data_IF_275514338808
#
_entry.id   IF_275514338808
#
_cell.length_a   1.000
_cell.length_b   1.000
_cell.length_c   1.000
_cell.angle_alpha   90.00
_cell.angle_beta   90.00
_cell.angle_gamma   90.00
#
_symmetry.space_group_name_H-M   'P 1'
#
loop_
_entity.id
_entity.type
_entity.pdbx_description
1 polymer ?
#
# COMPACT_ATOMS: atom_id res chain seq x y z
N UNK A 1 40.86 13.20 22.33
CA UNK A 1 39.02 13.77 22.33
C UNK A 1 38.12 13.70 20.97
N UNK A 2 38.29 13.88 20.16
CA UNK A 2 38.10 14.63 19.03
C UNK A 2 37.73 13.02 18.23
N UNK A 3 38.52 12.26 18.41
CA UNK A 3 37.69 10.53 17.61
C UNK A 3 36.83 10.11 18.51
N UNK A 4 36.56 9.93 19.64
CA UNK A 4 35.38 9.58 20.20
C UNK A 4 34.12 9.47 19.98
N UNK A 5 34.14 11.62 19.79
CA UNK A 5 33.07 12.82 19.57
C UNK A 5 32.87 12.28 18.16
N UNK A 6 33.69 11.84 17.38
CA UNK A 6 33.56 11.94 15.50
C UNK A 6 33.03 10.08 15.65
N UNK A 7 33.33 9.08 16.21
CA UNK A 7 32.92 7.76 16.52
C UNK A 7 31.41 8.14 17.08
N UNK A 8 31.14 8.66 17.64
CA UNK A 8 29.50 8.62 18.27
C UNK A 8 28.99 8.84 17.32
N UNK A 9 29.32 10.00 16.31
CA UNK A 9 28.40 10.44 15.63
C UNK A 9 28.31 9.44 14.65
N UNK A 10 29.22 9.02 13.82
CA UNK A 10 29.05 7.91 13.03
C UNK A 10 28.23 6.55 13.15
N UNK A 11 28.23 6.56 14.76
CA UNK A 11 27.45 5.15 15.26
C UNK A 11 26.24 5.54 15.22
N UNK A 12 25.62 6.79 15.68
CA UNK A 12 24.45 7.41 15.55
C UNK A 12 23.46 7.59 14.06
N UNK A 13 24.99 8.15 12.97
CA UNK A 13 24.09 8.23 11.50
C UNK A 13 24.03 6.79 11.06
N UNK A 14 24.51 5.68 11.32
CA UNK A 14 24.48 4.50 11.22
C UNK A 14 23.20 3.80 11.15
N UNK A 15 23.09 4.44 12.50
CA UNK A 15 22.05 3.66 13.14
C UNK A 15 20.25 4.19 12.33
N UNK A 16 20.75 5.57 12.71
CA UNK A 16 19.32 6.11 11.53
C UNK A 16 19.74 5.61 10.48
N UNK A 17 20.34 5.48 9.83
CA UNK A 17 20.10 4.38 8.60
C UNK A 17 19.74 3.51 8.32
N UNK A 18 20.20 2.82 9.36
CA UNK A 18 19.86 0.84 8.90
C UNK A 18 18.35 0.65 9.85
N UNK A 19 17.59 2.16 10.27
CA UNK A 19 16.81 2.30 10.96
C UNK A 19 15.75 2.97 9.73
N UNK A 20 15.66 3.83 8.91
CA UNK A 20 15.44 4.19 7.95
C UNK A 20 15.50 2.83 6.41
N UNK A 21 16.24 1.77 6.31
CA UNK A 21 16.28 1.32 5.73
C UNK A 21 15.27 0.27 6.41
N UNK A 22 15.07 -0.34 7.33
CA UNK A 22 14.33 -1.29 8.01
C UNK A 22 12.85 -0.77 7.34
N UNK A 23 12.66 0.65 8.12
CA UNK A 23 11.11 0.82 7.85
C UNK A 23 10.98 1.01 6.37
N UNK A 24 11.77 1.67 5.18
CA UNK A 24 11.26 1.91 3.88
C UNK A 24 11.37 0.10 3.66
N UNK A 25 12.05 -0.77 3.56
CA UNK A 25 11.97 -2.09 3.14
C UNK A 25 10.66 -3.05 3.48
N UNK A 26 10.18 -2.67 5.10
CA UNK A 26 8.99 -3.71 5.28
C UNK A 26 8.10 -2.40 4.98
N UNK A 27 7.99 -1.31 4.44
CA UNK A 27 6.79 -0.52 4.42
C UNK A 27 6.59 -0.68 2.42
N UNK A 28 7.77 -1.02 1.26
CA UNK A 28 7.56 -1.14 0.09
C UNK A 28 7.40 -3.27 0.50
N UNK A 29 8.00 -3.32 1.17
CA UNK A 29 6.76 -5.36 1.00
C UNK A 29 5.64 -5.51 1.38
N UNK A 30 5.08 -4.47 2.15
CA UNK A 30 4.13 -4.69 2.57
C UNK A 30 2.71 -4.18 1.47
N UNK A 31 3.35 -2.57 1.22
CA UNK A 31 2.71 -2.79 -0.12
C UNK A 31 2.87 -3.56 -0.95
N UNK A 32 3.53 -3.90 -2.15
CA UNK A 32 3.79 -4.97 -2.79
C UNK A 32 3.56 -6.41 -3.04
N UNK A 33 3.40 -6.89 -1.36
CA UNK A 33 2.66 -8.01 -0.57
C UNK A 33 1.29 -7.88 -0.49
N UNK A 34 0.78 -7.06 -0.70
CA UNK A 34 -1.20 -7.51 -0.64
C UNK A 34 -1.51 -8.90 -0.83
N UNK A 35 -1.87 -9.61 0.16
CA UNK A 35 -2.77 -11.07 -0.75
C UNK A 35 -3.51 -11.19 -1.64
N UNK A 36 -3.09 -11.53 -2.68
CA UNK A 36 -4.39 -11.81 -3.74
C UNK A 36 -5.69 -12.04 -3.10
N UNK A 37 -5.87 -12.96 -1.84
CA UNK A 37 -6.61 -13.36 -1.70
C UNK A 37 -8.20 -11.98 -1.15
N UNK A 38 -7.35 -10.76 -0.42
CA UNK A 38 -8.08 -9.73 -0.38
C UNK A 38 -8.66 -9.35 -1.60
N UNK A 39 -7.95 -9.44 -2.74
CA UNK A 39 -8.58 -8.82 -3.89
C UNK A 39 -9.98 -9.76 -4.17
N UNK A 40 -9.46 -11.07 -4.26
CA UNK A 40 -10.98 -11.80 -4.93
C UNK A 40 -11.46 -12.34 -3.64
N UNK A 41 -11.60 -12.24 -2.65
CA UNK A 41 -12.70 -12.06 -1.77
C UNK A 41 -13.38 -10.77 -1.93
N UNK A 42 -13.13 -9.49 -2.63
CA UNK A 42 -13.22 -8.01 -2.55
C UNK A 42 -14.57 -8.16 -4.27
N UNK A 43 -14.90 -9.25 -5.14
CA UNK A 43 -14.88 -9.42 -6.05
C UNK A 43 -16.59 -9.70 -5.57
N UNK A 44 -17.67 -9.16 -6.32
CA UNK A 44 -18.97 -10.03 -5.29
C UNK A 44 -19.40 -10.64 -6.61
N UNK A 45 -19.93 -11.99 -6.24
CA UNK A 45 -20.42 -12.90 -7.09
C UNK A 45 -21.38 -12.70 -7.34
N UNK A 46 -21.37 -11.78 -8.81
CA UNK A 46 -23.06 -11.61 -8.95
C UNK A 46 -23.41 -12.23 -10.13
N UNK A 47 -23.94 -13.46 -10.61
CA UNK A 47 -24.55 -13.56 -11.74
C UNK A 47 -25.65 -13.14 -12.22
N UNK A 48 -25.14 -12.24 -13.36
CA UNK A 48 -26.15 -11.65 -14.65
C UNK A 48 -26.46 -12.42 -15.96
N UNK A 49 -27.25 -13.03 -15.95
CA UNK A 49 -27.29 -13.98 -17.43
C UNK A 49 -26.83 -13.70 -18.63
N UNK A 50 -26.97 -11.76 -18.89
CA UNK A 50 -26.70 -11.40 -19.94
C UNK A 50 -24.96 -11.03 -19.74
N UNK A 51 -24.43 -10.28 -18.91
CA UNK A 51 -22.77 -9.88 -19.03
C UNK A 51 -22.39 -10.50 -17.28
N UNK A 52 -21.24 -11.30 -17.35
CA UNK A 52 -20.68 -11.30 -16.50
C UNK A 52 -19.84 -9.79 -16.61
N UNK A 53 -19.87 -9.37 -15.46
CA UNK A 53 -18.92 -7.99 -14.98
C UNK A 53 -18.57 -7.94 -13.46
N UNK A 54 -17.39 -8.47 -13.82
CA UNK A 54 -16.25 -8.74 -12.69
C UNK A 54 -15.87 -7.28 -12.07
N UNK A 55 -15.47 -6.89 -10.97
CA UNK A 55 -15.38 -5.50 -10.34
C UNK A 55 -15.35 -5.49 -8.99
N UNK A 56 -14.76 -4.58 -8.45
CA UNK A 56 -14.26 -4.66 -6.70
C UNK A 56 -15.63 -4.01 -6.11
N UNK A 57 -15.93 -4.62 -4.97
CA UNK A 57 -16.66 -4.16 -3.98
C UNK A 57 -16.12 -3.51 -3.44
N UNK A 58 -16.10 -1.76 -3.40
CA UNK A 58 -15.25 -0.68 -2.87
C UNK A 58 -15.27 -1.00 -1.58
N UNK A 59 -16.55 -0.74 -0.87
CA UNK A 59 -16.15 -0.89 0.59
C UNK A 59 -15.91 -2.17 1.24
N UNK A 60 -15.64 -3.41 1.05
CA UNK A 60 -15.30 -4.68 0.99
C UNK A 60 -13.67 -4.74 1.08
N UNK A 61 -13.11 -4.36 -0.42
CA UNK A 61 -12.00 -3.82 -0.84
C UNK A 61 -10.93 -3.03 0.16
N UNK A 62 -11.62 -1.73 0.51
CA UNK A 62 -11.05 -1.08 1.03
C UNK A 62 -10.74 -1.53 2.97
N UNK A 63 -12.17 -1.90 3.44
CA UNK A 63 -12.09 -2.16 4.38
C UNK A 63 -10.73 -3.56 4.81
N UNK A 64 -10.87 -4.83 3.87
CA UNK A 64 -9.49 -5.26 3.94
C UNK A 64 -8.33 -4.84 3.84
N UNK A 65 -8.26 -3.66 2.81
CA UNK A 65 -6.94 -3.52 2.62
C UNK A 65 -6.40 -2.29 4.22
N UNK A 66 -7.52 -1.63 4.69
CA UNK A 66 -7.50 -1.01 5.88
C UNK A 66 -6.82 -1.60 7.01
N UNK A 67 -7.70 -3.23 7.12
CA UNK A 67 -7.07 -4.13 7.89
C UNK A 67 -5.83 -4.66 7.78
N UNK A 68 -5.60 -4.85 6.61
CA UNK A 68 -4.27 -5.99 6.01
C UNK A 68 -3.04 -4.44 6.63
N UNK A 69 -2.96 -3.48 6.27
CA UNK A 69 -2.27 -2.56 6.32
C UNK A 69 -1.92 -2.16 7.46
N UNK A 70 -3.00 -1.26 8.41
CA UNK A 70 -3.02 -1.74 10.10
C UNK A 70 -2.26 -3.00 10.70
N UNK A 71 -2.60 -3.67 10.76
CA UNK A 71 -1.21 -5.11 10.67
C UNK A 71 -0.42 -4.90 10.69
N UNK A 72 -0.04 -4.96 9.10
CA UNK A 72 1.21 -5.05 8.76
C UNK A 72 2.50 -3.77 9.13
N UNK A 73 1.62 -2.63 8.61
CA UNK A 73 2.37 -1.19 8.77
C UNK A 73 2.57 -0.82 10.35
N UNK A 74 2.18 -1.01 11.53
CA UNK A 74 2.49 -1.18 12.85
C UNK A 74 3.15 -1.37 13.17
N UNK A 75 4.29 -2.25 12.02
CA UNK A 75 5.76 -2.81 12.98
C UNK A 75 6.84 -2.10 12.19
N UNK A 76 6.72 -0.94 11.37
CA UNK A 76 7.86 0.04 10.54
C UNK A 76 7.21 1.28 10.44
N UNK A 77 5.95 1.68 11.05
CA UNK A 77 5.58 3.44 11.12
C UNK A 77 4.85 3.67 12.15
N UNK A 78 4.69 4.47 12.82
CA UNK A 78 4.02 5.33 13.89
C UNK A 78 2.40 5.61 13.30
N UNK A 79 3.26 6.28 12.09
CA UNK A 79 1.73 7.13 11.34
C UNK A 79 1.73 6.68 9.72
N UNK A 80 0.56 6.56 9.17
CA UNK A 80 0.32 6.41 7.51
C UNK A 80 -1.03 6.97 7.12
N UNK A 81 -1.05 7.10 6.08
CA UNK A 81 -2.20 7.09 5.34
C UNK A 81 -2.00 6.49 3.86
N UNK A 82 -3.65 5.83 3.44
CA UNK A 82 -3.82 5.37 2.67
C UNK A 82 -4.70 6.31 1.85
N UNK A 83 -4.37 6.28 0.65
CA UNK A 83 -5.36 7.08 -0.64
C UNK A 83 -5.73 5.98 -1.87
N UNK A 84 -6.96 5.71 -2.08
CA UNK A 84 -7.35 4.64 -3.20
C UNK A 84 -7.93 5.25 -4.53
N UNK A 85 -7.45 5.06 -5.10
CA UNK A 85 -7.83 5.75 -6.39
C UNK A 85 -8.36 4.29 -7.60
N UNK A 86 -9.75 4.59 -7.75
CA UNK A 86 -10.23 3.46 -8.78
C UNK A 86 -10.12 3.47 -10.57
N UNK A 87 -9.37 3.09 -11.43
CA UNK A 87 -9.56 3.62 -12.60
C UNK A 87 -9.54 2.32 -13.30
N UNK A 88 -10.06 3.09 -14.88
CA UNK A 88 -10.38 2.00 -16.06
C UNK A 88 -9.06 1.35 -16.19
N UNK A 89 -9.03 -0.04 -16.32
CA UNK A 89 -8.05 -0.81 -16.59
C UNK A 89 -8.03 -0.33 -18.55
N UNK A 90 -8.88 -0.37 -19.24
CA UNK A 90 -8.62 0.02 -20.37
C UNK A 90 -8.27 1.26 -20.97
N UNK A 91 -8.58 2.18 -20.27
CA UNK A 91 -7.64 3.90 -20.80
C UNK A 91 -7.32 4.50 -19.61
N UNK A 92 -7.14 3.70 -18.81
CA UNK A 92 -6.73 4.57 -17.72
C UNK A 92 -6.96 5.81 -17.09
N UNK A 93 -8.43 5.72 -17.48
CA UNK A 93 -9.34 6.79 -16.99
C UNK A 93 -10.17 7.14 -15.50
N UNK A 94 -10.09 7.72 -14.55
CA UNK A 94 -10.93 7.90 -13.72
C UNK A 94 -12.24 6.76 -13.68
N UNK A 95 -12.13 5.56 -12.77
CA UNK A 95 -13.63 5.40 -12.76
C UNK A 95 -14.55 5.68 -11.47
N UNK A 96 -15.37 6.55 -11.93
CA UNK A 96 -15.87 6.78 -10.88
C UNK A 96 -17.53 5.87 -10.73
N UNK A 97 -17.96 4.96 -11.73
CA UNK A 97 -18.89 3.92 -11.47
C UNK A 97 -18.57 3.07 -10.03
N UNK A 98 -19.38 2.35 -9.40
CA UNK A 98 -19.53 1.53 -8.75
C UNK A 98 -18.70 -0.09 -9.43
N UNK A 99 -18.96 -0.04 -10.60
CA UNK A 99 -17.96 -1.52 -11.53
C UNK A 99 -16.54 -0.99 -11.69
N UNK A 100 -15.55 -0.67 -10.85
CA UNK A 100 -14.52 -0.32 -11.09
C UNK A 100 -13.50 -1.83 -11.14
N UNK A 101 -12.54 -1.88 -11.79
CA UNK A 101 -11.59 -2.85 -11.64
C UNK A 101 -9.94 -3.03 -11.94
N UNK A 102 -10.04 -1.72 -11.20
CA UNK A 102 -8.59 -1.42 -11.48
C UNK A 102 -8.44 -0.38 -10.16
N UNK A 103 -7.67 -0.61 -8.75
CA UNK A 103 -7.52 0.46 -8.04
C UNK A 103 -6.18 0.73 -7.99
N UNK A 104 -5.44 1.91 -7.82
CA UNK A 104 -4.03 2.39 -7.56
C UNK A 104 -4.24 2.51 -5.86
N UNK A 105 -3.48 2.19 -5.12
CA UNK A 105 -3.00 2.28 -3.76
C UNK A 105 -1.92 3.79 -3.77
N UNK A 106 -2.37 4.68 -3.04
CA UNK A 106 -0.71 5.27 -2.78
C UNK A 106 -0.81 5.49 -0.81
N UNK A 107 -0.15 5.43 -0.53
CA UNK A 107 0.67 4.77 0.92
C UNK A 107 1.86 5.73 1.24
N UNK A 108 1.19 6.63 2.16
CA UNK A 108 2.40 7.70 2.93
C UNK A 108 2.45 7.41 4.14
N UNK A 109 3.63 7.13 4.47
CA UNK A 109 4.34 6.52 5.52
C UNK A 109 5.48 7.46 6.26
N UNK A 110 5.45 7.54 8.08
CA UNK A 110 6.21 8.50 8.51
C UNK A 110 7.81 7.31 8.13
N UNK A 111 8.78 7.59 8.16
CA UNK A 111 9.99 6.87 8.48
C UNK A 111 11.00 8.21 9.16
N UNK A 112 11.26 7.48 10.06
CA UNK A 112 12.22 8.14 11.33
C UNK A 112 11.18 9.78 11.67
N UNK A 113 11.62 10.30 12.75
CA UNK A 113 10.81 11.22 12.72
C UNK A 113 10.27 12.68 12.15
N UNK A 114 10.77 12.91 10.66
CA UNK A 114 10.38 13.82 10.30
C UNK A 114 10.69 13.68 8.77
N UNK A 115 11.04 12.40 8.76
CA UNK A 115 10.57 12.53 7.13
C UNK A 115 9.33 11.59 6.25
N UNK A 116 8.49 12.06 5.20
CA UNK A 116 7.42 11.27 4.45
C UNK A 116 7.64 10.42 3.35
N UNK A 117 7.72 9.26 3.37
CA UNK A 117 7.83 8.16 1.83
C UNK A 117 7.03 8.17 1.69
N UNK A 118 6.57 8.60 0.37
CA UNK A 118 5.07 8.09 -0.53
C UNK A 118 5.54 7.08 -1.42
N UNK A 119 4.62 5.76 -1.77
CA UNK A 119 4.13 5.01 -2.97
C UNK A 119 3.29 4.50 -3.11
N UNK A 120 3.52 4.45 -4.61
CA UNK A 120 1.92 3.77 -5.28
C UNK A 120 2.28 2.60 -5.66
N UNK A 121 1.48 1.68 -5.71
CA UNK A 121 0.93 0.36 -6.79
C UNK A 121 -0.55 -0.06 -6.84
N UNK A 122 -0.58 -0.07 -7.90
CA UNK A 122 -1.56 -0.46 -8.84
C UNK A 122 -1.64 -2.64 -8.74
N UNK A 123 -3.18 -2.42 -8.94
CA UNK A 123 -3.54 -3.90 -8.67
C UNK A 123 -4.87 -3.46 -9.84
N UNK A 124 -5.24 -4.64 -10.77
CA UNK A 124 -6.29 -5.17 -11.63
C UNK A 124 -6.14 -6.42 -11.54
N UNK A 125 -7.81 -6.75 -11.86
CA UNK A 125 -8.03 -7.98 -12.09
C UNK A 125 -7.56 -8.33 -13.23
N UNK A 126 -7.45 -9.47 -13.61
CA UNK A 126 -6.80 -10.35 -14.48
C UNK A 126 -7.98 -10.55 -14.97
N UNK A 127 -7.88 -10.21 -16.51
CA UNK A 127 -9.26 -11.26 -17.54
C UNK A 127 -8.26 -11.83 -18.21
N UNK A 128 -9.11 -13.48 -17.90
CA UNK A 128 -8.31 -14.65 -18.35
C UNK A 128 -9.17 -14.31 -19.53
#
# INVERSE_FOLDING_TARGET
MGNIIFSIFIAVLSFQFFTATYQLTGINRTLYNVPISIFESSIPLVQNTYSIQIYYDKNTLEEKLTSYFDKSLSKYTSSYSLDFYYYSQEDESACRTDYCNAIEITLKAKVLVAMTYQKSARFYIQKN
#
